data_IF_030848968166
#
_entry.id   IF_030848968166
#
_cell.length_a   1.000
_cell.length_b   1.000
_cell.length_c   1.000
_cell.angle_alpha   90.00
_cell.angle_beta   90.00
_cell.angle_gamma   90.00
#
_symmetry.space_group_name_H-M   'P 1'
#
loop_
_entity.id
_entity.type
_entity.pdbx_description
1 polymer ?
#
# COMPACT_ATOMS: atom_id res chain seq x y z
N UNK A 1 8.82 -11.10 52.07
CA UNK A 1 7.92 -11.31 50.70
C UNK A 1 8.08 -9.91 49.85
N UNK A 2 8.93 -9.60 48.89
CA UNK A 2 8.93 -8.51 48.18
C UNK A 2 8.32 -8.33 46.95
N UNK A 3 7.21 -8.40 46.72
CA UNK A 3 6.68 -8.06 45.37
C UNK A 3 7.26 -7.55 44.41
N UNK A 4 7.90 -8.04 43.12
CA UNK A 4 8.31 -7.36 42.04
C UNK A 4 7.12 -6.23 41.21
N UNK A 5 7.66 -5.60 40.77
CA UNK A 5 6.68 -4.40 39.88
C UNK A 5 6.91 -4.44 38.16
N UNK A 6 6.15 -5.29 37.89
CA UNK A 6 6.00 -5.72 36.97
C UNK A 6 6.44 -4.30 36.02
N UNK A 7 7.03 -4.29 34.92
CA UNK A 7 7.57 -2.73 34.57
C UNK A 7 6.42 -2.89 32.87
N UNK A 8 5.63 -1.42 33.25
CA UNK A 8 4.96 -0.81 32.34
C UNK A 8 5.37 -0.28 31.50
N UNK A 9 6.56 -0.36 30.78
CA UNK A 9 7.46 -0.01 29.96
C UNK A 9 7.24 -1.32 28.65
N UNK A 10 6.40 -2.03 29.04
CA UNK A 10 6.11 -3.38 28.38
C UNK A 10 5.16 -3.21 27.07
N UNK A 11 4.21 -2.30 27.59
CA UNK A 11 2.79 -2.27 26.96
C UNK A 11 3.13 -1.19 26.19
N UNK A 12 4.48 -0.19 26.44
CA UNK A 12 4.49 0.77 25.17
C UNK A 12 4.45 0.33 24.25
N UNK A 13 5.78 -1.16 24.27
CA UNK A 13 6.38 -1.29 22.91
C UNK A 13 5.74 -1.96 22.28
N UNK A 14 4.22 -2.36 23.15
CA UNK A 14 3.29 -3.07 21.89
C UNK A 14 2.69 -2.54 21.51
N UNK A 15 2.20 -1.00 21.94
CA UNK A 15 0.99 -0.67 21.21
C UNK A 15 1.86 -0.16 19.80
N UNK A 16 3.52 0.24 19.67
CA UNK A 16 4.23 0.87 18.91
C UNK A 16 3.84 0.03 17.61
N UNK A 17 4.65 -1.45 17.99
CA UNK A 17 4.26 -2.43 17.21
C UNK A 17 2.80 -2.63 16.22
N UNK A 18 1.72 -2.28 16.68
CA UNK A 18 0.29 -2.87 16.37
C UNK A 18 -0.06 -1.28 15.72
N UNK A 19 0.58 0.25 15.86
CA UNK A 19 0.19 1.18 15.51
C UNK A 19 0.48 1.70 13.90
N UNK A 20 0.35 0.77 13.28
CA UNK A 20 0.36 1.43 11.71
C UNK A 20 -0.75 0.62 11.52
N UNK A 21 -2.41 1.10 11.24
CA UNK A 21 -3.24 0.11 10.35
C UNK A 21 -3.45 -0.38 9.29
N UNK A 22 -3.52 -1.16 9.20
CA UNK A 22 -3.28 -1.85 7.49
C UNK A 22 -3.55 -0.86 6.75
N UNK A 23 -3.08 -0.28 5.70
CA UNK A 23 -3.48 1.12 4.88
C UNK A 23 -4.66 0.83 4.38
N UNK A 24 -5.95 1.51 5.05
CA UNK A 24 -6.96 1.36 4.67
C UNK A 24 -7.70 1.36 3.20
N UNK A 25 -8.32 1.15 2.24
CA UNK A 25 -9.15 1.31 1.38
C UNK A 25 -9.13 3.08 1.13
N UNK A 26 -9.93 3.73 1.93
CA UNK A 26 -9.71 5.16 2.09
C UNK A 26 -8.46 5.75 1.88
N UNK A 27 -7.04 5.31 2.41
CA UNK A 27 -5.81 5.72 1.62
C UNK A 27 -5.40 5.43 1.20
N UNK A 28 -5.84 4.60 0.66
CA UNK A 28 -5.29 3.53 -0.61
C UNK A 28 -5.44 4.82 -1.66
N UNK A 29 -6.96 4.93 -1.88
CA UNK A 29 -7.65 5.84 -2.64
C UNK A 29 -6.54 7.08 -3.12
N UNK A 30 -6.60 7.80 -2.12
CA UNK A 30 -6.42 9.01 -1.27
C UNK A 30 -4.57 9.16 -1.92
N UNK A 31 -3.92 8.11 -1.82
CA UNK A 31 -2.84 8.08 -1.65
C UNK A 31 -2.42 7.54 -3.61
N UNK A 32 -3.29 7.14 -4.17
CA UNK A 32 -3.07 6.82 -5.45
C UNK A 32 -3.81 8.21 -6.45
N UNK A 33 -4.74 8.76 -5.71
CA UNK A 33 -5.41 9.94 -6.48
C UNK A 33 -4.41 11.06 -6.43
N UNK A 34 -3.10 11.45 -5.45
CA UNK A 34 -2.39 12.27 -5.38
C UNK A 34 -1.03 11.63 -6.30
N UNK A 35 -0.86 10.34 -6.01
CA UNK A 35 0.43 9.92 -7.29
C UNK A 35 0.00 10.29 -8.39
N UNK A 36 -1.59 10.26 -8.66
CA UNK A 36 -1.70 10.61 -10.53
C UNK A 36 -1.84 11.82 -10.64
N UNK A 37 -2.25 12.73 -9.27
CA UNK A 37 -2.09 14.38 -9.40
C UNK A 37 -0.72 14.78 -9.17
N UNK A 38 0.38 14.23 -9.32
CA UNK A 38 1.91 14.27 -9.29
C UNK A 38 2.46 13.66 -10.93
N UNK A 39 1.69 12.95 -11.05
CA UNK A 39 2.30 12.56 -12.40
C UNK A 39 2.09 14.61 -13.32
N UNK A 40 1.56 14.62 -13.38
CA UNK A 40 0.75 16.15 -14.42
C UNK A 40 1.84 16.84 -13.50
N UNK A 41 2.14 17.09 -12.72
CA UNK A 41 3.41 18.22 -11.84
C UNK A 41 4.89 17.93 -12.10
N UNK A 42 5.30 17.23 -13.37
CA UNK A 42 6.55 16.53 -13.14
C UNK A 42 7.58 16.40 -12.39
N UNK A 43 6.86 16.23 -10.18
CA UNK A 43 7.87 15.58 -9.75
C UNK A 43 8.14 14.43 -9.74
N UNK A 44 9.11 13.91 -10.38
CA UNK A 44 9.78 12.56 -11.20
C UNK A 44 10.11 12.27 -9.20
N UNK A 45 10.80 12.52 -8.16
CA UNK A 45 11.02 11.95 -7.04
C UNK A 45 9.67 11.47 -6.48
N UNK A 46 8.53 12.31 -6.28
CA UNK A 46 7.49 12.04 -5.55
C UNK A 46 7.33 10.59 -6.40
N UNK A 47 6.88 10.68 -7.85
CA UNK A 47 6.64 9.72 -8.75
C UNK A 47 7.07 8.41 -8.25
N UNK A 48 8.51 8.48 -8.52
CA UNK A 48 9.33 7.35 -7.99
C UNK A 48 8.45 6.50 -7.01
N UNK A 49 8.57 7.27 -5.85
CA UNK A 49 8.22 6.86 -4.72
C UNK A 49 6.84 6.55 -4.43
N UNK A 50 5.77 6.88 -5.35
CA UNK A 50 4.32 5.99 -5.78
C UNK A 50 4.35 5.08 -6.42
N UNK A 51 5.27 4.52 -7.57
CA UNK A 51 5.39 3.48 -8.32
C UNK A 51 6.08 2.76 -7.23
N UNK A 52 7.06 3.25 -6.22
CA UNK A 52 7.16 1.49 -5.38
C UNK A 52 6.07 1.48 -4.30
N UNK A 53 5.38 2.32 -3.65
CA UNK A 53 4.81 2.58 -2.54
C UNK A 53 3.45 1.65 -2.88
N UNK A 54 2.81 1.85 -4.17
CA UNK A 54 1.53 1.73 -4.68
C UNK A 54 1.25 0.37 -5.86
N UNK A 55 2.26 0.19 -6.30
CA UNK A 55 2.06 -0.44 -7.39
C UNK A 55 3.06 -2.05 -7.29
N UNK A 56 4.02 -1.54 -6.23
CA UNK A 56 4.67 -3.33 -6.43
C UNK A 56 4.33 -4.19 -5.64
N UNK A 57 4.34 -5.27 -6.13
CA UNK A 57 3.84 -6.93 -5.56
C UNK A 57 4.04 -6.96 -3.91
N UNK A 58 3.05 -7.23 -3.21
CA UNK A 58 2.53 -7.73 -1.67
C UNK A 58 2.89 -6.31 -1.21
N UNK A 59 2.28 -5.19 -1.76
CA UNK A 59 2.00 -3.77 -1.12
C UNK A 59 0.68 -4.14 -1.25
N UNK A 60 0.36 -3.80 0.16
CA UNK A 60 -1.44 -3.57 0.98
C UNK A 60 -2.53 -2.82 -0.15
N UNK A 61 -1.86 -1.94 -0.63
CA UNK A 61 -2.28 -1.14 -1.57
C UNK A 61 -2.78 -1.84 -3.17
N UNK A 62 -1.66 -2.34 -3.24
CA UNK A 62 -1.78 -3.20 -4.81
C UNK A 62 -2.93 -4.11 -4.76
N UNK A 63 -2.75 -4.72 -3.63
CA UNK A 63 -3.85 -5.91 -3.18
C UNK A 63 -5.58 -5.35 -2.96
N UNK A 64 -5.12 -4.02 -2.60
CA UNK A 64 -6.71 -3.48 -2.08
C UNK A 64 -7.08 -2.94 -3.63
N UNK A 65 -6.49 -2.93 -4.19
CA UNK A 65 -6.82 -2.35 -5.93
C UNK A 65 -7.49 -3.86 -6.64
N UNK A 66 -6.61 -4.41 -6.56
CA UNK A 66 -7.14 -5.80 -7.25
C UNK A 66 -8.20 -6.40 -6.73
N UNK A 67 -8.66 -6.25 -5.61
CA UNK A 67 -9.91 -6.43 -5.32
C UNK A 67 -11.03 -5.74 -5.24
N UNK A 68 -10.76 -3.56 -5.85
CA UNK A 68 -11.83 -3.11 -6.11
C UNK A 68 -11.64 -3.00 -7.57
N UNK A 69 -12.60 -2.98 -8.26
CA UNK A 69 -12.31 -2.91 -9.81
C UNK A 69 -12.74 -1.56 -10.13
N UNK A 70 -12.98 -0.66 -8.86
CA UNK A 70 -12.83 1.38 -9.72
C UNK A 70 -11.48 1.87 -9.32
N UNK A 71 -10.96 0.78 -8.43
CA UNK A 71 -9.43 1.79 -7.92
C UNK A 71 -9.01 0.75 -9.17
N UNK A 72 -9.10 -0.27 -9.68
CA UNK A 72 -7.88 -0.90 -10.20
C UNK A 72 -7.74 -0.30 -11.29
N UNK A 73 -9.04 0.52 -11.97
CA UNK A 73 -8.98 1.59 -13.73
C UNK A 73 -8.14 2.36 -13.14
N UNK A 74 -8.20 3.29 -12.04
CA UNK A 74 -7.20 3.86 -11.80
C UNK A 74 -5.58 4.07 -11.63
N UNK A 75 -5.55 2.75 -10.76
CA UNK A 75 -4.13 1.77 -10.39
C UNK A 75 -3.84 1.86 -11.85
N UNK A 76 -4.61 1.10 -12.95
CA UNK A 76 -3.96 0.92 -14.31
C UNK A 76 -2.77 2.19 -14.94
N UNK A 77 -3.52 3.41 -14.73
CA UNK A 77 -3.04 4.86 -14.62
C UNK A 77 -1.81 4.97 -14.63
N UNK A 78 -1.51 4.82 -13.23
CA UNK A 78 -0.50 4.65 -12.57
C UNK A 78 0.38 3.30 -13.09
N UNK A 79 0.33 2.05 -12.92
CA UNK A 79 1.03 1.66 -13.54
C UNK A 79 1.67 1.47 -15.15
N UNK A 80 0.86 2.19 -15.60
CA UNK A 80 1.10 2.03 -17.24
C UNK A 80 2.28 3.69 -17.30
N UNK A 81 2.11 4.95 -16.69
CA UNK A 81 2.97 5.89 -16.62
C UNK A 81 4.16 5.09 -15.51
N UNK A 82 4.42 4.63 -14.36
CA UNK A 82 5.53 3.65 -13.86
C UNK A 82 6.18 2.85 -14.82
N UNK A 83 5.73 2.51 -16.12
CA UNK A 83 6.27 1.72 -17.06
C UNK A 83 6.19 0.49 -16.55
N UNK A 84 5.31 -0.33 -15.42
CA UNK A 84 5.32 -1.53 -15.49
C UNK A 84 3.84 -2.27 -16.50
N UNK A 85 4.17 -3.15 -16.88
CA UNK A 85 3.51 -3.95 -17.62
C UNK A 85 2.32 -4.64 -16.86
N UNK A 86 1.12 -4.10 -17.32
CA UNK A 86 0.07 -5.30 -16.26
C UNK A 86 -0.14 -6.69 -17.21
N UNK A 87 -0.03 -7.35 -16.03
CA UNK A 87 -0.50 -9.13 -16.94
C UNK A 87 -1.81 -8.44 -17.53
N UNK A 88 -2.20 -9.21 -18.41
CA UNK A 88 -3.69 -9.25 -18.85
C UNK A 88 -4.05 -10.99 -18.95
N UNK A 89 -3.78 -11.69 -18.92
CA UNK A 89 -3.84 -13.12 -18.56
C UNK A 89 -3.56 -13.81 -17.44
N UNK A 90 -3.48 -13.00 -16.32
CA UNK A 90 -3.13 -13.91 -15.19
C UNK A 90 -3.83 -13.64 -13.96
N UNK A 91 -4.30 -14.66 -13.23
CA UNK A 91 -4.91 -14.12 -12.16
C UNK A 91 -3.67 -13.18 -11.21
N UNK A 92 -4.57 -12.13 -11.14
CA UNK A 92 -4.05 -10.67 -10.61
C UNK A 92 -3.54 -10.85 -8.97
N UNK A 93 -4.46 -11.47 -8.36
CA UNK A 93 -3.99 -11.90 -6.97
C UNK A 93 -2.73 -12.59 -6.83
N UNK A 94 -2.37 -13.68 -7.14
CA UNK A 94 -1.11 -14.46 -7.99
C UNK A 94 -0.20 -13.32 -8.04
N UNK A 95 -0.38 -12.54 -9.01
CA UNK A 95 0.36 -12.23 -10.00
C UNK A 95 0.93 -11.15 -8.36
N UNK A 96 0.41 -10.40 -8.30
CA UNK A 96 0.87 -9.27 -6.99
C UNK A 96 1.16 -9.99 -5.38
N UNK A 97 1.13 -11.09 -5.61
CA UNK A 97 1.12 -11.90 -4.13
C UNK A 97 0.15 -11.47 -3.28
N UNK A 98 -1.11 -11.48 -3.80
CA UNK A 98 -1.74 -10.82 -2.89
C UNK A 98 -2.70 -12.04 -2.35
N UNK A 99 -1.88 -12.45 -0.97
CA UNK A 99 -2.83 -13.72 0.13
C UNK A 99 -3.71 -13.08 0.37
N UNK A 100 -4.82 -13.86 1.15
CA UNK A 100 -6.24 -13.67 1.97
C UNK A 100 -5.64 -12.68 3.17
N UNK A 101 -5.83 -11.55 2.79
CA UNK A 101 -5.87 -10.58 3.96
C UNK A 101 -7.19 -10.82 4.99
#
# INVERSE_FOLDING_TARGET
MKTLPLPVMSIAFLLLLTSFPDPTVAYCKEALHLCIGTIKGSDRATYVKCCERLITPGTQCVCKYVNDPALMKVAYRLMAACGKPMPINKDLKKHYKCGSL
#
